data_IF_421785147888
#
_entry.id   IF_421785147888
#
_cell.length_a   1.000
_cell.length_b   1.000
_cell.length_c   1.000
_cell.angle_alpha   90.00
_cell.angle_beta   90.00
_cell.angle_gamma   90.00
#
_symmetry.space_group_name_H-M   'P 1'
#
loop_
_entity.id
_entity.type
_entity.pdbx_description
1 polymer ?
#
# COMPACT_ATOMS: atom_id res chain seq x y z
N UNK A 1 20.52 1.88 8.61
CA UNK A 1 20.15 2.72 7.81
C UNK A 1 20.21 4.24 7.65
N UNK A 2 21.27 5.10 7.31
CA UNK A 2 21.85 6.20 7.00
C UNK A 2 20.85 7.16 7.73
N UNK A 3 20.82 8.19 8.40
CA UNK A 3 19.81 9.58 8.39
C UNK A 3 18.95 10.51 7.45
N UNK A 4 19.60 9.55 5.90
CA UNK A 4 18.56 10.07 5.09
C UNK A 4 17.49 9.10 4.24
N UNK A 5 18.31 8.56 4.13
CA UNK A 5 16.93 7.51 4.10
C UNK A 5 16.00 6.77 5.20
N UNK A 6 15.72 6.98 6.40
CA UNK A 6 15.65 7.36 7.02
C UNK A 6 14.14 8.52 7.29
N UNK A 7 14.64 9.45 7.36
CA UNK A 7 14.11 11.12 6.48
C UNK A 7 13.35 10.68 5.47
N UNK A 8 13.80 9.79 4.30
CA UNK A 8 12.96 9.73 2.78
C UNK A 8 11.63 8.82 3.56
N UNK A 9 11.67 7.38 4.19
CA UNK A 9 10.92 7.29 4.43
C UNK A 9 9.76 7.85 5.70
N UNK A 10 10.34 9.08 6.14
CA UNK A 10 9.14 9.41 7.32
C UNK A 10 8.85 10.46 6.33
N UNK A 11 9.20 11.28 5.58
CA UNK A 11 8.57 11.95 4.28
C UNK A 11 7.28 11.14 3.61
N UNK A 12 7.50 9.89 3.08
CA UNK A 12 6.68 8.75 2.92
C UNK A 12 5.69 8.27 3.54
N UNK A 13 5.87 8.97 5.02
CA UNK A 13 4.83 8.39 6.14
C UNK A 13 4.74 7.27 6.53
N UNK A 14 6.20 6.87 6.89
CA UNK A 14 6.55 5.17 6.96
C UNK A 14 7.55 5.33 8.24
N UNK A 15 6.78 4.55 8.70
CA UNK A 15 7.72 4.44 10.29
C UNK A 15 9.39 3.86 10.05
N UNK A 16 10.52 4.20 10.08
CA UNK A 16 11.83 4.09 10.21
C UNK A 16 11.91 2.44 10.69
N UNK A 17 11.42 2.62 12.00
CA UNK A 17 11.94 1.49 12.65
C UNK A 17 10.58 0.22 11.92
N UNK A 18 9.53 0.35 11.86
CA UNK A 18 8.77 -0.54 11.30
C UNK A 18 8.79 -1.06 9.64
N UNK A 19 9.90 0.04 8.82
CA UNK A 19 10.58 -0.83 7.46
C UNK A 19 11.43 -1.43 8.19
N UNK A 20 12.26 -1.53 9.22
CA UNK A 20 13.60 -2.36 9.05
C UNK A 20 13.35 -3.42 10.00
N UNK A 21 11.96 -3.54 10.70
CA UNK A 21 11.88 -4.97 11.52
C UNK A 21 11.14 -6.12 10.06
N UNK A 22 10.44 -5.04 9.04
CA UNK A 22 9.97 -6.29 7.57
C UNK A 22 11.28 -6.34 7.33
N UNK A 23 12.54 -5.73 6.72
CA UNK A 23 13.50 -5.96 5.98
C UNK A 23 14.53 -7.12 6.43
N UNK A 24 14.10 -6.65 7.79
CA UNK A 24 15.46 -7.96 8.87
C UNK A 24 14.49 -8.94 8.95
N UNK A 25 13.11 -8.48 8.78
CA UNK A 25 13.02 -10.48 8.96
C UNK A 25 13.02 -11.11 7.06
N UNK A 26 13.27 -10.25 6.47
CA UNK A 26 12.92 -11.07 5.14
C UNK A 26 14.36 -11.07 4.53
N UNK A 27 15.27 -10.84 5.46
CA UNK A 27 16.75 -11.04 5.23
C UNK A 27 16.90 -12.02 5.90
N UNK A 28 16.48 -12.59 7.48
CA UNK A 28 16.67 -13.96 7.89
C UNK A 28 16.01 -14.65 7.31
N UNK A 29 14.70 -14.81 6.46
CA UNK A 29 14.29 -15.68 5.78
C UNK A 29 15.57 -15.84 4.46
N UNK A 30 15.79 -15.07 3.73
CA UNK A 30 16.79 -15.40 2.71
C UNK A 30 18.33 -15.77 2.75
N UNK A 31 18.82 -15.47 4.23
CA UNK A 31 20.16 -15.13 4.31
C UNK A 31 20.60 -16.60 5.39
N UNK A 32 19.72 -16.46 5.70
CA UNK A 32 19.49 -17.47 7.26
C UNK A 32 20.43 -17.08 8.80
N UNK A 33 19.95 -17.34 10.26
CA UNK A 33 21.10 -16.56 10.67
C UNK A 33 21.92 -16.52 10.90
N UNK A 34 23.23 -16.90 9.90
CA UNK A 34 24.10 -16.43 9.84
C UNK A 34 24.85 -15.38 8.82
N UNK A 35 23.63 -15.01 8.24
CA UNK A 35 23.75 -13.73 7.24
C UNK A 35 24.69 -14.20 5.96
N UNK A 36 24.50 -15.40 5.65
CA UNK A 36 25.22 -16.14 4.18
C UNK A 36 25.23 -15.78 3.13
N UNK A 37 25.37 -15.16 2.09
CA UNK A 37 25.30 -15.69 0.90
C UNK A 37 26.44 -16.34 0.40
N UNK A 38 26.46 -17.65 0.32
CA UNK A 38 27.51 -18.61 0.23
C UNK A 38 28.09 -18.75 -1.33
N UNK A 39 26.74 -18.17 -2.39
CA UNK A 39 27.39 -17.99 -3.69
C UNK A 39 27.81 -16.58 -4.17
N UNK A 40 27.52 -15.75 -3.58
CA UNK A 40 28.53 -14.40 -3.59
C UNK A 40 30.05 -14.53 -2.93
N UNK A 41 30.19 -14.98 -1.65
CA UNK A 41 31.03 -15.00 -1.03
C UNK A 41 31.86 -15.93 -1.81
N UNK A 42 31.69 -17.13 -2.40
CA UNK A 42 32.11 -18.08 -3.07
C UNK A 42 33.24 -17.83 -4.11
N UNK A 43 32.10 -17.29 -4.97
CA UNK A 43 32.15 -16.36 -6.39
C UNK A 43 33.21 -15.24 -6.73
N UNK A 44 32.75 -14.45 -5.91
CA UNK A 44 33.30 -12.56 -6.15
C UNK A 44 34.58 -12.70 -5.52
N UNK A 45 35.58 -11.83 -5.33
CA UNK A 45 36.38 -11.52 -4.94
C UNK A 45 35.90 -10.13 -4.17
N UNK A 46 36.45 -10.32 -2.58
CA UNK A 46 36.09 -9.62 -1.28
C UNK A 46 36.14 -7.67 -2.04
N UNK A 47 37.10 -7.76 -2.27
CA UNK A 47 37.41 -6.21 -2.90
C UNK A 47 36.99 -5.87 -4.12
N UNK A 48 35.69 -6.32 -5.27
CA UNK A 48 35.15 -6.26 -6.19
C UNK A 48 34.15 -5.26 -5.53
N UNK A 49 34.05 -4.16 -6.76
CA UNK A 49 32.87 -3.03 -6.49
C UNK A 49 32.34 -2.64 -7.65
N UNK A 50 31.35 -2.88 -7.90
CA UNK A 50 30.44 -2.37 -9.13
C UNK A 50 29.58 -1.58 -8.76
N UNK A 51 28.82 -1.44 -10.25
CA UNK A 51 27.17 -0.54 -10.35
C UNK A 51 26.44 -1.38 -10.87
N UNK A 52 25.16 -1.35 -10.31
CA UNK A 52 24.07 -1.83 -10.63
C UNK A 52 22.73 -1.27 -10.86
N UNK A 53 22.17 -1.41 -11.93
CA UNK A 53 20.81 -0.45 -12.24
C UNK A 53 19.63 -1.36 -11.81
N UNK A 54 18.76 -0.94 -11.10
CA UNK A 54 17.55 -1.18 -11.12
C UNK A 54 16.47 -0.45 -12.34
N UNK A 55 16.35 -1.45 -12.99
CA UNK A 55 15.39 -1.51 -14.53
C UNK A 55 14.07 -2.26 -14.56
N UNK A 56 13.45 -0.99 -15.03
CA UNK A 56 11.71 -2.00 -15.03
C UNK A 56 11.64 -2.85 -16.52
N UNK A 57 11.17 -3.61 -16.17
CA UNK A 57 10.56 -4.65 -17.31
C UNK A 57 9.60 -4.71 -17.72
N UNK A 58 8.87 -4.20 -17.29
CA UNK A 58 7.40 -3.71 -17.78
C UNK A 58 6.61 -2.17 -17.24
N UNK A 59 5.93 -1.94 -17.95
CA UNK A 59 5.19 -0.61 -17.59
C UNK A 59 4.23 -0.62 -16.56
N UNK A 60 4.32 0.35 -15.91
CA UNK A 60 3.77 0.79 -14.55
C UNK A 60 3.84 2.02 -13.63
N UNK A 61 4.02 1.70 -12.42
CA UNK A 61 3.68 3.56 -11.36
C UNK A 61 5.38 2.57 -10.24
N UNK A 62 5.62 3.46 -10.11
CA UNK A 62 6.91 3.24 -9.08
C UNK A 62 6.67 3.51 -7.59
N UNK A 63 6.82 2.86 -6.78
CA UNK A 63 6.81 2.47 -5.30
C UNK A 63 7.71 2.15 -4.49
N UNK A 64 8.44 2.35 -3.48
CA UNK A 64 9.52 1.81 -2.81
C UNK A 64 10.72 1.76 -2.97
N UNK A 65 10.99 3.45 -3.65
CA UNK A 65 12.64 3.31 -3.78
C UNK A 65 13.37 3.45 -2.31
N UNK A 66 13.01 4.31 -1.17
CA UNK A 66 13.59 4.74 -0.01
C UNK A 66 13.29 3.27 0.64
N UNK A 67 12.56 1.70 0.67
CA UNK A 67 12.46 0.84 1.11
C UNK A 67 13.41 -0.02 0.71
N UNK A 68 13.72 0.04 -0.84
CA UNK A 68 14.47 -0.80 -1.35
C UNK A 68 16.50 -0.19 -1.15
N UNK A 69 16.32 0.87 -0.89
CA UNK A 69 17.81 1.78 -0.45
C UNK A 69 17.97 0.89 1.07
N UNK A 70 16.92 1.11 1.41
CA UNK A 70 17.02 0.84 2.93
C UNK A 70 17.47 -0.83 3.34
N UNK A 71 16.99 -1.78 2.18
CA UNK A 71 17.68 -2.85 2.02
C UNK A 71 19.37 -3.42 1.98
N UNK A 72 19.32 -2.36 0.88
CA UNK A 72 20.70 -2.42 0.85
C UNK A 72 21.92 -2.01 2.06
N UNK A 73 21.48 -0.68 2.80
CA UNK A 73 22.39 0.02 3.59
C UNK A 73 22.23 -1.25 4.74
N UNK A 74 20.89 -1.71 5.23
CA UNK A 74 20.94 -2.75 5.83
C UNK A 74 21.72 -4.16 5.46
N UNK A 75 21.71 -4.47 4.08
CA UNK A 75 22.74 -6.18 4.28
C UNK A 75 24.34 -5.57 4.45
N UNK A 76 24.37 -4.65 4.50
CA UNK A 76 25.86 -3.70 4.95
C UNK A 76 25.96 -3.55 6.21
N UNK A 77 24.80 -3.77 6.91
CA UNK A 77 25.31 -3.42 8.44
C UNK A 77 25.21 -4.93 9.03
N UNK A 78 24.45 -5.75 8.46
CA UNK A 78 24.48 -7.30 9.10
C UNK A 78 25.52 -8.15 8.37
N UNK A 79 25.94 -8.00 7.35
CA UNK A 79 26.87 -9.30 6.45
C UNK A 79 28.37 -8.90 6.61
N UNK A 80 28.17 -7.94 7.66
CA UNK A 80 30.09 -7.40 7.89
C UNK A 80 30.62 -7.05 6.57
N UNK A 81 30.29 -6.89 5.55
CA UNK A 81 30.58 -6.06 4.40
C UNK A 81 31.80 -4.89 4.77
N UNK A 82 31.10 -4.25 5.67
CA UNK A 82 31.85 -3.17 6.22
C UNK A 82 31.94 -1.71 5.47
N UNK A 83 31.00 -1.84 3.91
CA UNK A 83 30.82 -0.75 3.38
C UNK A 83 29.48 -0.39 2.79
N UNK A 84 29.06 1.13 2.71
CA UNK A 84 27.96 1.87 2.13
C UNK A 84 28.01 1.28 0.94
N UNK A 85 26.55 1.74 0.55
CA UNK A 85 26.13 1.94 -0.79
C UNK A 85 26.09 3.03 -0.89
N UNK A 86 26.19 3.34 -2.51
CA UNK A 86 25.46 5.09 -2.90
C UNK A 86 24.43 4.47 -3.68
N UNK A 87 23.43 5.20 -3.28
CA UNK A 87 22.19 5.09 -4.42
C UNK A 87 22.06 6.52 -5.21
N UNK A 88 21.82 6.11 -6.33
CA UNK A 88 21.39 7.76 -7.20
C UNK A 88 20.32 7.26 -7.64
N UNK A 89 19.17 8.11 -7.08
CA UNK A 89 17.63 7.75 -7.72
C UNK A 89 17.47 9.04 -8.77
N UNK A 90 16.70 8.13 -10.06
CA UNK A 90 16.83 8.77 -11.41
C UNK A 90 15.51 8.77 -11.54
N UNK A 91 14.37 7.92 -10.96
CA UNK A 91 13.00 8.04 -11.03
C UNK A 91 12.28 8.37 -9.39
N UNK A 92 11.10 8.78 -9.31
CA UNK A 92 10.43 8.64 -8.21
C UNK A 92 9.29 7.91 -7.97
N UNK A 93 8.92 7.54 -6.60
CA UNK A 93 7.64 7.09 -6.16
C UNK A 93 6.01 7.59 -6.93
N UNK A 94 5.54 7.22 -7.46
CA UNK A 94 4.39 7.56 -8.08
C UNK A 94 4.09 7.88 -9.16
N UNK A 95 5.64 8.06 -9.82
CA UNK A 95 5.88 8.13 -11.41
C UNK A 95 5.13 7.03 -12.18
N UNK A 96 5.11 7.72 -13.42
CA UNK A 96 5.08 6.13 -14.62
C UNK A 96 6.35 5.96 -14.80
N UNK A 97 6.62 4.74 -15.45
CA UNK A 97 7.75 4.61 -15.78
C UNK A 97 7.24 3.56 -16.80
N UNK A 98 8.13 3.61 -17.95
CA UNK A 98 8.16 2.26 -18.87
C UNK A 98 9.39 1.03 -19.21
N UNK A 99 8.86 -0.30 -19.71
CA UNK A 99 9.82 -0.86 -20.01
C UNK A 99 11.02 -0.59 -20.02
N UNK A 100 12.17 -0.70 -19.98
CA UNK A 100 13.69 -0.53 -20.12
C UNK A 100 13.97 1.05 -19.52
N UNK A 101 13.32 1.54 -18.29
CA UNK A 101 13.51 2.87 -17.76
C UNK A 101 14.35 2.42 -16.50
N UNK A 102 15.85 3.21 -16.07
CA UNK A 102 16.45 3.29 -15.26
C UNK A 102 16.02 3.61 -14.06
N UNK A 103 15.31 3.01 -12.92
CA UNK A 103 14.91 4.15 -11.86
C UNK A 103 16.08 4.23 -10.76
N UNK A 104 17.09 3.51 -10.83
CA UNK A 104 18.05 3.78 -9.98
C UNK A 104 19.15 2.82 -10.15
N UNK A 105 19.87 3.93 -9.69
CA UNK A 105 21.99 2.94 -9.66
C UNK A 105 22.42 2.93 -8.53
N UNK A 106 22.79 1.77 -8.21
CA UNK A 106 23.40 1.11 -7.09
C UNK A 106 24.75 0.91 -6.91
N UNK A 107 26.07 1.70 -6.27
CA UNK A 107 27.29 1.75 -6.51
C UNK A 107 27.73 0.77 -5.48
N UNK A 108 28.48 -0.66 -4.99
CA UNK A 108 29.01 -0.61 -3.75
C UNK A 108 29.97 -2.39 -4.33
N UNK A 109 30.13 -2.16 -3.22
CA UNK A 109 31.15 -3.89 -2.93
C UNK A 109 29.96 -4.75 -3.29
N UNK A 110 30.41 -5.44 -4.70
CA UNK A 110 29.39 -6.10 -5.88
C UNK A 110 28.94 -7.68 -4.78
N UNK A 111 30.07 -8.06 -3.61
CA UNK A 111 28.64 -9.27 -2.39
C UNK A 111 27.67 -8.45 -2.01
N UNK A 112 27.79 -7.65 -1.85
CA UNK A 112 27.13 -6.93 -0.83
C UNK A 112 25.01 -6.32 -2.29
N UNK A 113 25.85 -5.79 -3.14
CA UNK A 113 24.97 -5.66 -4.16
C UNK A 113 24.01 -7.21 -4.40
N UNK A 114 24.78 -8.53 -4.24
CA UNK A 114 24.07 -9.43 -5.38
C UNK A 114 23.49 -10.02 -3.84
N UNK A 115 23.95 -10.24 -2.60
CA UNK A 115 23.43 -10.68 -1.27
C UNK A 115 21.85 -9.86 -1.20
N UNK A 116 22.20 -8.34 -1.59
CA UNK A 116 20.60 -7.36 -1.17
C UNK A 116 19.66 -7.46 -2.20
N UNK A 117 19.82 -7.93 -3.67
CA UNK A 117 19.28 -7.92 -5.06
C UNK A 117 18.04 -8.65 -4.67
N UNK A 118 17.82 -9.52 -4.33
CA UNK A 118 16.78 -10.39 -3.53
C UNK A 118 15.26 -10.00 -2.93
N UNK A 119 15.65 -9.48 -1.84
CA UNK A 119 15.00 -9.04 -1.00
C UNK A 119 14.46 -7.08 -1.31
N UNK A 120 15.59 -6.81 -1.98
CA UNK A 120 15.44 -5.86 -2.20
C UNK A 120 14.24 -5.23 -3.74
N UNK A 121 14.35 -6.36 -4.48
CA UNK A 121 13.68 -6.67 -5.22
C UNK A 121 11.83 -7.13 -4.80
N UNK A 122 11.70 -7.70 -4.38
CA UNK A 122 10.82 -8.17 -3.64
C UNK A 122 9.83 -6.78 -2.86
N UNK A 123 10.44 -6.30 -2.34
CA UNK A 123 9.61 -5.11 -1.77
C UNK A 123 9.23 -3.93 -2.65
N UNK A 124 9.91 -4.14 -3.83
CA UNK A 124 9.90 -2.83 -4.80
C UNK A 124 8.89 -3.15 -5.78
N UNK A 125 9.25 -4.62 -6.09
CA UNK A 125 8.58 -4.82 -7.03
C UNK A 125 6.61 -5.41 -6.59
N UNK A 126 7.16 -5.32 -5.81
CA UNK A 126 5.22 -5.60 -4.92
C UNK A 126 4.88 -4.36 -4.39
N UNK A 127 5.53 -3.01 -4.01
CA UNK A 127 5.34 -1.94 -3.75
C UNK A 127 4.69 -1.36 -5.18
N UNK A 128 5.50 -1.56 -5.92
CA UNK A 128 5.26 -0.67 -7.58
C UNK A 128 4.11 -1.59 -7.86
N UNK A 129 3.67 -3.08 -7.35
CA UNK A 129 2.35 -3.69 -7.84
C UNK A 129 1.65 -3.11 -7.66
N UNK A 130 1.55 -2.65 -6.71
CA UNK A 130 0.25 -2.67 -5.70
C UNK A 130 -0.03 -0.59 -6.19
N UNK A 131 1.06 -0.03 -6.60
CA UNK A 131 0.91 1.30 -7.28
C UNK A 131 0.53 1.34 -8.55
N UNK A 132 1.01 0.38 -9.11
CA UNK A 132 -0.06 0.26 -10.54
C UNK A 132 -1.21 0.25 -10.84
N UNK A 133 -1.69 -1.05 -10.13
CA UNK A 133 -3.02 -1.21 -10.07
C UNK A 133 -3.46 -0.07 -9.23
N UNK A 134 -3.62 0.33 -8.57
CA UNK A 134 -4.14 1.94 -7.75
C UNK A 134 -4.05 2.61 -9.06
N UNK A 135 -3.42 2.94 -9.63
CA UNK A 135 -3.81 3.65 -10.80
C UNK A 135 -3.96 3.88 -11.84
N UNK A 136 -4.35 2.06 -12.13
CA UNK A 136 -5.53 2.01 -13.00
C UNK A 136 -6.90 2.07 -12.30
N UNK A 137 -7.33 2.12 -11.47
CA UNK A 137 -8.66 2.59 -10.77
C UNK A 137 -8.34 3.98 -10.44
N UNK A 138 -7.43 4.81 -10.27
CA UNK A 138 -7.48 6.05 -10.11
C UNK A 138 -7.64 6.75 -11.41
N UNK A 139 -6.80 6.25 -12.43
CA UNK A 139 -7.38 6.45 -13.97
C UNK A 139 -8.91 6.49 -14.07
N UNK A 140 -9.53 5.63 -13.51
CA UNK A 140 -10.90 4.90 -14.70
C UNK A 140 -11.93 5.32 -13.70
N UNK A 141 -11.51 6.21 -12.59
CA UNK A 141 -12.48 7.34 -11.60
C UNK A 141 -11.90 8.77 -12.15
N UNK A 142 -11.39 9.17 -12.84
CA UNK A 142 -10.75 10.70 -13.36
C UNK A 142 -12.18 11.41 -13.76
N UNK A 143 -12.45 12.08 -13.89
CA UNK A 143 -13.21 13.66 -13.94
C UNK A 143 -15.03 13.09 -13.24
N UNK A 144 -14.71 12.11 -12.35
CA UNK A 144 -15.49 11.98 -10.95
C UNK A 144 -15.41 12.53 -9.93
N UNK A 145 -16.24 12.92 -8.85
CA UNK A 145 -15.62 12.98 -7.15
C UNK A 145 -14.86 11.87 -6.80
N UNK A 146 -15.38 10.64 -7.05
CA UNK A 146 -15.04 9.13 -6.39
C UNK A 146 -13.25 9.18 -6.56
N UNK A 147 -13.03 8.59 -5.12
CA UNK A 147 -11.79 8.06 -4.63
C UNK A 147 -11.55 6.47 -4.66
N UNK A 148 -10.53 5.94 -4.92
CA UNK A 148 -10.41 4.36 -4.50
C UNK A 148 -10.03 4.24 -3.35
N UNK A 149 -9.94 3.49 -2.58
CA UNK A 149 -9.33 3.40 -1.21
C UNK A 149 -9.09 1.69 -0.95
N UNK A 150 -8.35 1.78 -0.73
CA UNK A 150 -7.79 0.46 0.37
C UNK A 150 -8.44 -0.11 1.40
N UNK A 151 -8.43 -1.17 1.81
CA UNK A 151 -8.67 -1.95 2.82
C UNK A 151 -7.60 -2.43 3.79
N UNK A 152 -8.23 -3.40 4.80
CA UNK A 152 -7.33 -4.18 5.91
C UNK A 152 -7.47 -5.21 5.21
N UNK A 153 -7.52 -5.76 3.95
CA UNK A 153 -7.40 -7.02 3.30
C UNK A 153 -5.51 -7.27 2.83
N UNK A 154 -4.95 -6.86 3.69
CA UNK A 154 -3.54 -6.84 3.33
C UNK A 154 -2.91 -7.84 3.85
N UNK A 155 -1.32 -7.97 2.97
CA UNK A 155 -0.29 -9.11 3.13
C UNK A 155 0.03 -9.30 4.91
N UNK A 156 0.19 -9.83 5.34
CA UNK A 156 0.65 -9.47 7.47
C UNK A 156 2.10 -9.39 6.98
N UNK A 157 2.26 -8.72 8.10
CA UNK A 157 3.73 -7.48 7.96
C UNK A 157 3.60 -6.95 7.51
N UNK A 158 3.01 -6.64 5.94
CA UNK A 158 3.40 -5.30 4.94
C UNK A 158 2.49 -4.55 4.97
N UNK A 159 1.55 -4.17 5.61
CA UNK A 159 0.10 -3.13 5.64
C UNK A 159 0.13 -1.97 5.37
N UNK A 160 1.38 -1.10 5.93
CA UNK A 160 2.37 -0.04 6.37
C UNK A 160 2.75 0.34 4.53
N UNK A 161 3.53 -1.00 4.00
CA UNK A 161 4.24 -0.69 2.71
C UNK A 161 3.14 -0.68 1.75
N UNK A 162 2.29 -1.64 1.56
CA UNK A 162 1.39 -1.79 0.62
C UNK A 162 -0.09 -0.71 0.55
N UNK A 163 -0.26 -0.21 1.97
CA UNK A 163 -0.80 1.01 2.05
C UNK A 163 -0.01 2.71 1.57
N UNK A 164 1.35 2.22 1.73
CA UNK A 164 1.75 3.60 1.47
C UNK A 164 1.84 3.31 -0.86
N UNK A 165 1.99 2.04 -0.92
CA UNK A 165 2.21 2.01 -2.33
C UNK A 165 0.81 2.76 -2.77
N UNK A 166 -0.37 2.37 -2.33
CA UNK A 166 -1.71 2.60 -2.72
C UNK A 166 -1.53 4.16 -3.00
N UNK A 167 -1.49 4.81 -2.30
CA UNK A 167 -1.15 6.60 -2.41
C UNK A 167 -0.12 6.89 -3.20
N UNK A 168 0.98 6.39 -3.45
CA UNK A 168 1.84 6.45 -4.91
C UNK A 168 0.81 6.25 -5.68
N UNK A 169 0.25 4.93 -6.02
CA UNK A 169 -0.61 5.02 -7.35
C UNK A 169 -1.85 5.71 -7.54
N UNK A 170 -2.00 6.64 -6.36
CA UNK A 170 -3.36 7.95 -6.62
C UNK A 170 -4.29 7.46 -5.99
N UNK A 171 -4.27 6.57 -4.71
CA UNK A 171 -5.44 6.38 -3.74
C UNK A 171 -4.97 6.64 -2.39
N UNK A 172 -6.67 6.39 -1.88
CA UNK A 172 -6.28 6.89 -0.62
C UNK A 172 -6.72 5.88 0.20
N UNK A 173 -6.12 6.33 1.71
CA UNK A 173 -5.80 4.77 2.75
C UNK A 173 -7.25 4.98 3.37
N UNK A 174 -7.92 3.66 3.57
CA UNK A 174 -8.67 3.56 4.66
C UNK A 174 -8.21 3.06 6.28
N UNK A 175 -8.79 3.12 7.15
CA UNK A 175 -7.97 2.95 8.62
C UNK A 175 -7.32 1.44 8.74
N UNK A 176 -5.84 2.01 9.07
CA UNK A 176 -4.83 1.06 9.52
C UNK A 176 -4.91 -0.02 10.20
N UNK A 177 -6.29 0.16 11.50
CA UNK A 177 -6.01 -0.91 12.48
C UNK A 177 -7.76 -0.83 13.21
N UNK A 178 -7.63 -2.04 13.89
CA UNK A 178 -9.37 -1.56 15.07
C UNK A 178 -9.47 -0.35 15.95
N UNK A 179 -7.87 0.03 16.10
CA UNK A 179 -7.75 1.38 17.12
C UNK A 179 -7.96 2.10 16.59
N UNK A 180 -7.92 2.83 15.47
CA UNK A 180 -7.80 4.06 14.47
C UNK A 180 -9.43 4.64 14.26
N UNK A 181 -10.44 3.77 13.67
CA UNK A 181 -11.61 3.78 13.52
C UNK A 181 -12.51 2.86 13.48
N UNK A 182 -13.16 3.42 14.00
CA UNK A 182 -14.71 2.27 14.47
C UNK A 182 -15.30 2.09 13.15
N UNK A 183 -15.93 0.41 12.80
CA UNK A 183 -16.37 0.08 11.74
C UNK A 183 -17.73 -0.71 12.33
N UNK A 184 -18.49 -0.19 12.51
CA UNK A 184 -20.14 -1.32 12.89
C UNK A 184 -20.38 -1.69 11.53
N UNK A 185 -20.54 -3.53 11.76
CA UNK A 185 -20.53 -3.77 10.56
C UNK A 185 -21.98 -5.00 11.08
N UNK A 186 -22.26 -5.96 10.56
CA UNK A 186 -23.98 -6.55 10.13
C UNK A 186 -24.07 -7.60 11.93
N UNK A 187 -22.65 -7.86 11.98
CA UNK A 187 -22.63 -8.53 13.70
C UNK A 187 -22.51 -8.11 14.58
N UNK A 188 -22.37 -6.10 14.38
CA UNK A 188 -21.99 -5.25 15.36
C UNK A 188 -23.42 -4.99 15.54
N UNK A 189 -24.26 -5.16 15.10
CA UNK A 189 -25.67 -4.26 14.44
C UNK A 189 -26.56 -5.48 15.39
N UNK A 190 -26.41 -6.44 14.79
CA UNK A 190 -27.35 -7.38 15.70
C UNK A 190 -26.80 -7.92 16.83
N UNK A 191 -26.07 -7.90 17.91
CA UNK A 191 -25.70 -7.93 18.85
C UNK A 191 -25.85 -6.55 19.24
N UNK A 192 -25.71 -5.67 19.31
CA UNK A 192 -26.18 -3.86 19.51
C UNK A 192 -27.62 -3.77 19.60
N UNK A 193 -28.39 -4.67 18.86
CA UNK A 193 -30.10 -4.38 18.50
C UNK A 193 -30.35 -3.62 17.29
N UNK A 194 -29.73 -2.46 16.71
CA UNK A 194 -30.22 -1.70 16.10
C UNK A 194 -28.56 -1.11 15.79
N UNK A 195 -29.22 -0.25 14.78
CA UNK A 195 -27.48 0.81 14.22
C UNK A 195 -27.73 1.77 14.82
N UNK A 196 -28.36 2.50 15.89
CA UNK A 196 -28.41 3.72 16.16
C UNK A 196 -27.66 3.01 17.61
N UNK A 197 -28.43 1.37 18.17
CA UNK A 197 -27.65 1.36 19.41
C UNK A 197 -26.10 1.26 19.34
N UNK A 198 -25.56 0.61 18.04
CA UNK A 198 -24.50 0.14 18.65
C UNK A 198 -23.60 1.83 17.87
N UNK A 199 -23.90 2.79 17.12
CA UNK A 199 -23.43 3.94 16.98
C UNK A 199 -23.16 4.67 18.35
N UNK A 200 -24.51 4.35 18.95
CA UNK A 200 -23.88 5.51 20.28
C UNK A 200 -23.17 5.14 21.34
N UNK A 201 -23.33 3.62 21.27
CA UNK A 201 -22.36 3.09 22.44
C UNK A 201 -20.70 3.05 21.78
N UNK A 202 -20.45 3.19 21.25
CA UNK A 202 -19.37 3.98 20.35
C UNK A 202 -19.07 5.15 20.52
N UNK A 203 -19.55 5.52 20.42
CA UNK A 203 -19.36 7.48 20.85
C UNK A 203 -19.93 7.64 22.21
N UNK A 204 -20.20 6.65 22.86
CA UNK A 204 -20.27 6.92 24.50
C UNK A 204 -18.62 6.67 25.14
N UNK A 205 -18.12 5.51 24.69
CA UNK A 205 -17.17 4.73 24.79
C UNK A 205 -15.52 5.35 23.98
N UNK A 206 -15.54 5.57 23.19
CA UNK A 206 -14.22 6.24 22.17
C UNK A 206 -14.83 7.60 21.40
N UNK A 207 -15.50 8.59 22.31
CA UNK A 207 -15.79 9.77 21.83
C UNK A 207 -14.78 10.72 20.90
N UNK A 208 -13.88 10.68 20.55
CA UNK A 208 -12.73 10.73 19.71
C UNK A 208 -12.43 9.88 18.73
N UNK A 209 -13.28 8.89 18.90
CA UNK A 209 -12.65 8.02 17.41
C UNK A 209 -13.93 7.79 16.22
N UNK A 210 -13.58 8.26 14.95
CA UNK A 210 -14.26 8.04 14.21
C UNK A 210 -14.54 6.92 13.73
N UNK A 211 -16.38 6.79 13.35
CA UNK A 211 -17.15 6.05 13.39
C UNK A 211 -17.67 5.80 11.83
N UNK A 212 -17.44 4.65 11.19
CA UNK A 212 -17.98 4.51 9.78
C UNK A 212 -19.42 2.85 10.26
N UNK A 213 -20.13 3.36 9.51
CA UNK A 213 -21.30 2.32 9.71
C UNK A 213 -21.28 1.28 7.90
N UNK A 214 -21.46 0.15 8.55
CA UNK A 214 -22.17 -0.78 7.09
C UNK A 214 -23.26 -0.75 6.74
N UNK A 215 -24.29 -0.18 5.62
CA UNK A 215 -25.38 -0.53 5.64
C UNK A 215 -25.79 -1.13 3.98
N UNK A 216 -26.58 -1.83 3.81
CA UNK A 216 -26.39 -3.00 2.96
C UNK A 216 -28.11 -2.28 2.24
N UNK A 217 -28.96 -1.09 3.08
CA UNK A 217 -30.26 -0.62 2.48
C UNK A 217 -30.40 0.61 2.59
N UNK A 218 -31.03 1.25 1.54
CA UNK A 218 -31.63 3.12 1.62
C UNK A 218 -31.69 2.83 3.31
N UNK A 219 -32.38 2.78 3.83
CA UNK A 219 -33.00 2.31 4.99
C UNK A 219 -32.16 2.58 6.16
N UNK A 220 -30.85 1.43 5.93
CA UNK A 220 -30.28 1.34 6.89
C UNK A 220 -29.07 2.80 6.73
N UNK A 221 -28.70 3.56 5.85
CA UNK A 221 -28.54 4.54 5.55
C UNK A 221 -29.12 5.88 6.25
N UNK A 222 -30.45 5.67 5.73
CA UNK A 222 -31.20 7.01 6.72
C UNK A 222 -31.15 6.74 8.11
N UNK A 223 -31.10 5.55 8.46
CA UNK A 223 -31.04 5.50 10.25
C UNK A 223 -29.77 5.53 10.79
N UNK A 224 -28.64 5.16 9.89
CA UNK A 224 -27.09 5.74 10.37
C UNK A 224 -26.73 7.06 10.63
N UNK A 225 -27.41 7.74 9.62
CA UNK A 225 -27.48 9.54 9.06
C UNK A 225 -28.07 10.24 10.42
N UNK A 226 -29.27 9.94 10.39
CA UNK A 226 -29.96 10.46 11.83
C UNK A 226 -29.31 9.57 12.92
N UNK A 227 -28.72 8.61 13.34
CA UNK A 227 -28.11 8.84 14.64
C UNK A 227 -26.76 9.30 14.88
N UNK A 228 -26.33 10.00 13.60
CA UNK A 228 -25.10 10.96 13.62
C UNK A 228 -24.15 10.07 12.92
N UNK A 229 -23.85 9.39 11.96
CA UNK A 229 -23.06 8.75 11.43
C UNK A 229 -22.80 9.69 10.38
N UNK A 230 -21.39 9.89 9.89
CA UNK A 230 -21.19 10.79 8.76
C UNK A 230 -20.03 10.44 7.90
N UNK A 231 -19.95 8.89 7.73
CA UNK A 231 -19.22 7.83 6.64
C UNK A 231 -19.81 6.52 6.53
N UNK A 232 -20.47 6.13 5.57
CA UNK A 232 -21.27 5.44 5.71
C UNK A 232 -20.62 4.05 4.08
N UNK A 233 -20.39 2.97 4.89
CA UNK A 233 -19.77 1.39 3.88
C UNK A 233 -21.01 1.35 3.14
N UNK A 234 -21.74 1.49 1.83
CA UNK A 234 -22.24 0.87 1.19
C UNK A 234 -21.99 -0.52 0.92
N UNK A 235 -22.62 -1.58 1.14
CA UNK A 235 -21.96 -3.28 1.24
C UNK A 235 -22.81 -3.82 -0.05
N UNK A 236 -22.19 -4.17 -0.58
CA UNK A 236 -22.76 -4.95 -2.06
C UNK A 236 -24.11 -4.31 -2.59
N UNK A 237 -24.68 -3.10 -2.76
CA UNK A 237 -25.59 -2.49 -2.97
C UNK A 237 -25.44 -2.34 -4.77
N UNK A 238 -25.97 -2.44 -5.59
CA UNK A 238 -26.27 -2.32 -6.92
C UNK A 238 -26.13 -0.62 -7.17
N UNK A 239 -25.67 0.01 -8.03
CA UNK A 239 -25.74 1.24 -8.66
C UNK A 239 -26.73 2.22 -8.68
N UNK A 240 -28.10 0.99 -8.58
CA UNK A 240 -29.23 1.52 -9.00
C UNK A 240 -29.50 2.44 -7.31
N UNK A 241 -29.64 0.92 -6.78
CA UNK A 241 -29.21 1.17 -4.88
C UNK A 241 -28.92 1.89 -4.72
N UNK A 242 -27.94 2.43 -5.00
CA UNK A 242 -26.49 2.90 -4.24
C UNK A 242 -26.92 4.53 -4.85
N UNK A 243 -27.14 4.82 -6.17
CA UNK A 243 -27.84 6.01 -6.23
C UNK A 243 -28.81 6.77 -5.43
N UNK A 244 -29.81 5.90 -5.07
CA UNK A 244 -30.89 5.77 -3.86
C UNK A 244 -30.30 6.57 -2.68
N UNK A 245 -29.33 5.48 -2.53
CA UNK A 245 -28.59 5.97 -0.91
C UNK A 245 -27.95 7.40 -1.00
N UNK A 246 -27.37 7.70 -1.82
CA UNK A 246 -26.47 9.04 -2.36
C UNK A 246 -28.17 10.07 -2.28
N UNK A 247 -29.02 10.25 -2.92
CA UNK A 247 -30.10 11.03 -2.82
C UNK A 247 -30.38 11.30 -1.28
N UNK A 248 -30.90 10.06 -0.95
CA UNK A 248 -31.63 10.02 0.39
C UNK A 248 -30.48 10.62 1.35
N UNK A 249 -29.06 10.39 1.24
CA UNK A 249 -28.20 11.15 2.49
C UNK A 249 -27.75 12.46 2.28
N UNK A 250 -27.92 12.56 1.05
CA UNK A 250 -27.42 14.15 0.45
C UNK A 250 -26.04 14.37 0.77
N UNK A 251 -26.07 15.53 1.50
CA UNK A 251 -24.78 16.15 2.12
C UNK A 251 -24.19 15.96 3.77
N UNK A 252 -24.87 14.69 3.85
CA UNK A 252 -24.82 14.55 5.18
C UNK A 252 -23.61 13.50 5.75
N UNK A 253 -23.29 12.76 5.09
CA UNK A 253 -22.31 11.89 5.18
C UNK A 253 -21.91 11.64 4.23
N UNK A 254 -20.37 10.84 3.99
CA UNK A 254 -19.71 10.62 2.87
C UNK A 254 -20.12 9.18 2.53
N UNK A 255 -20.21 8.71 1.59
CA UNK A 255 -20.34 7.33 0.71
C UNK A 255 -19.38 6.30 0.24
N UNK A 256 -19.52 5.36 0.87
CA UNK A 256 -18.29 4.40 0.21
C UNK A 256 -19.18 3.31 -0.34
N UNK A 257 -18.57 2.96 -1.80
CA UNK A 257 -19.04 1.86 -2.20
C UNK A 257 -17.97 0.46 -1.67
N UNK A 258 -18.65 -0.44 -1.65
CA UNK A 258 -18.20 -2.07 -1.50
C UNK A 258 -18.36 -3.17 -1.55
N UNK A 259 -18.01 -4.33 -2.05
CA UNK A 259 -18.33 -5.56 -2.67
C UNK A 259 -18.11 -5.67 -3.97
N UNK A 260 -16.99 -6.92 -4.37
CA UNK A 260 -17.02 -7.36 -5.22
C UNK A 260 -16.71 -6.71 -6.72
N UNK A 261 -15.94 -5.49 -6.64
CA UNK A 261 -16.10 -3.92 -7.67
C UNK A 261 -15.04 -4.61 -8.18
N UNK A 262 -15.09 -4.38 -10.05
CA UNK A 262 -13.96 -4.72 -11.06
C UNK A 262 -13.63 -3.54 -11.38
N UNK A 263 -12.56 -3.53 -11.99
CA UNK A 263 -12.32 -2.08 -12.94
C UNK A 263 -13.49 -1.91 -14.36
N UNK A 264 -14.09 -3.08 -14.63
CA UNK A 264 -14.96 -2.78 -15.48
C UNK A 264 -16.90 -1.96 -15.12
N UNK A 265 -17.07 -1.90 -13.92
CA UNK A 265 -17.60 -1.35 -13.48
C UNK A 265 -17.67 -0.13 -12.76
N UNK A 266 -16.47 0.18 -12.49
CA UNK A 266 -15.87 1.11 -11.66
C UNK A 266 -16.61 2.82 -12.04
N UNK A 267 -16.64 2.77 -13.64
CA UNK A 267 -17.34 4.42 -13.91
C UNK A 267 -18.96 4.08 -13.47
N UNK A 268 -19.44 3.25 -13.35
CA UNK A 268 -20.95 3.00 -13.13
C UNK A 268 -21.52 3.39 -11.28
N UNK A 269 -20.36 2.76 -10.42
CA UNK A 269 -20.45 3.17 -9.67
C UNK A 269 -19.87 3.95 -9.27
N UNK A 270 -18.86 5.10 -9.57
CA UNK A 270 -18.65 6.15 -9.33
C UNK A 270 -19.81 7.37 -10.16
N UNK A 271 -20.47 7.22 -11.00
CA UNK A 271 -21.62 7.50 -11.65
C UNK A 271 -22.60 8.01 -10.45
N UNK A 272 -22.88 7.07 -9.34
CA UNK A 272 -24.01 7.44 -8.71
C UNK A 272 -23.54 8.48 -7.83
N UNK A 273 -22.62 9.06 -7.43
CA UNK A 273 -22.36 10.23 -7.16
C UNK A 273 -21.35 9.43 -5.79
N UNK A 274 -21.01 8.41 -5.43
CA UNK A 274 -20.65 8.06 -4.20
C UNK A 274 -19.14 8.95 -4.09
N UNK A 275 -18.46 8.75 -3.19
CA UNK A 275 -17.33 9.62 -2.47
C UNK A 275 -16.21 8.36 -2.62
N UNK A 276 -16.14 7.24 -2.49
CA UNK A 276 -15.09 6.30 -2.21
C UNK A 276 -15.45 5.06 -2.75
N UNK A 277 -14.80 4.27 -3.93
CA UNK A 277 -14.29 3.18 -4.25
C UNK A 277 -13.46 1.85 -3.46
N UNK A 278 -14.06 1.22 -2.18
CA UNK A 278 -13.37 0.43 -1.52
C UNK A 278 -12.99 -1.32 -2.35
N UNK A 279 -11.21 -1.19 -2.52
CA UNK A 279 -11.06 -2.16 -3.20
C UNK A 279 -10.03 -3.16 -2.57
N UNK A 280 -10.33 -4.40 -2.06
CA UNK A 280 -9.35 -5.32 -1.42
C UNK A 280 -8.83 -5.93 -2.30
N UNK A 281 -8.64 -6.07 -3.62
CA UNK A 281 -7.95 -6.16 -4.92
C UNK A 281 -6.37 -5.34 -4.92
N UNK A 282 -6.30 -4.54 -4.63
CA UNK A 282 -5.42 -3.48 -4.56
C UNK A 282 -3.81 -4.01 -3.58
N UNK A 283 -4.80 -4.31 -2.45
CA UNK A 283 -3.51 -4.93 -1.78
C UNK A 283 -3.14 -6.30 -1.50
N UNK A 284 -4.61 -7.51 -1.94
CA UNK A 284 -4.22 -9.02 -1.42
C UNK A 284 -4.24 -9.71 -3.07
N UNK A 285 -4.17 -8.59 -4.06
CA UNK A 285 -4.33 -9.39 -5.72
C UNK A 285 -3.23 -8.93 -6.60
N UNK A 286 -2.76 -7.76 -6.46
CA UNK A 286 -2.05 -7.19 -7.30
C UNK A 286 -0.69 -8.05 -7.84
N UNK A 287 -0.87 -8.19 -9.16
CA UNK A 287 0.35 -8.39 -9.38
C UNK A 287 1.47 -7.44 -9.15
N UNK A 288 3.12 -8.12 -9.24
CA UNK A 288 3.95 -7.47 -8.88
C UNK A 288 4.23 -6.52 -9.94
N UNK A 289 5.18 -5.41 -10.23
CA UNK A 289 5.63 -5.00 -11.17
C UNK A 289 7.00 -5.44 -11.02
N UNK A 290 7.63 -6.17 -12.76
CA UNK A 290 8.69 -6.84 -12.91
C UNK A 290 10.14 -5.63 -12.83
N UNK A 291 10.54 -5.61 -11.87
CA UNK A 291 11.77 -5.02 -12.19
C UNK A 291 13.14 -5.90 -11.80
N UNK A 292 14.46 -5.70 -12.35
CA UNK A 292 15.91 -6.65 -12.17
C UNK A 292 16.59 -5.17 -11.79
N UNK A 293 17.55 -5.90 -11.43
CA UNK A 293 18.85 -5.16 -10.99
C UNK A 293 19.97 -6.24 -11.99
N UNK A 294 20.45 -4.96 -12.51
CA UNK A 294 21.47 -5.46 -13.88
C UNK A 294 22.68 -4.76 -13.29
N UNK A 295 23.89 -5.32 -12.82
CA UNK A 295 25.03 -5.17 -13.00
C UNK A 295 26.01 -4.78 -14.15
N UNK A 296 26.44 -2.78 -14.02
CA UNK A 296 26.91 -3.14 -15.35
C UNK A 296 28.39 -3.37 -15.88
N UNK A 297 28.32 -4.10 -17.32
CA UNK A 297 29.41 -4.77 -17.58
C UNK A 297 30.45 -3.50 -18.01
N UNK A 298 31.78 -3.57 -18.09
CA UNK A 298 32.60 -2.90 -17.95
C UNK A 298 32.93 -2.28 -19.73
#
# INVERSE_FOLDING_TARGET
MTESTQAALRAAGLDPAQVRRVIENALVEDLGPDFLDVTSVATIPAEQSDTADLVARADGVLAGLAVATAVFELVGEVSGFGRTVEVSELARDGERVARGDVLATVTGPTRLLLTAERTALNLLCRMSGVATHTRAWADALAGTKAMVLDTRKTTPGLRALEKYAVRAGGGTNKRMGLYDVAMIKDNHKLAAGSITAAYRRVREAFPEVPVQVEVTTVAEAVEAVEAGADFLLCDNMTPEVLAEAVAAVGDRAELEATGGLTLEVAGRYAATGVDFLSVGALTHSSPILDIALDLRSE
#
